data_IF_676836219674
#
_entry.id   IF_676836219674
#
_cell.length_a   1.000
_cell.length_b   1.000
_cell.length_c   1.000
_cell.angle_alpha   90.00
_cell.angle_beta   90.00
_cell.angle_gamma   90.00
#
_symmetry.space_group_name_H-M   'P 1'
#
loop_
_entity.id
_entity.type
_entity.pdbx_description
1 polymer ?
#
# COMPACT_ATOMS: atom_id res chain seq x y z
N UNK A 1 0.84 14.59 0.44
CA UNK A 1 -0.24 13.83 0.60
C UNK A 1 -0.67 12.59 0.66
N UNK A 2 -1.97 12.03 1.15
CA UNK A 2 -1.66 10.58 1.36
C UNK A 2 -1.91 9.56 0.50
N UNK A 3 -1.85 10.23 -0.62
CA UNK A 3 -1.66 9.10 -2.27
C UNK A 3 -0.06 9.47 -3.17
N UNK A 4 0.95 9.64 -2.28
CA UNK A 4 2.18 9.96 -2.76
C UNK A 4 2.58 11.89 -2.96
N UNK A 5 3.43 12.03 -3.23
CA UNK A 5 3.84 13.66 -3.09
C UNK A 5 3.50 13.68 -4.96
N UNK A 6 3.15 15.02 -4.75
CA UNK A 6 2.96 15.36 -6.31
C UNK A 6 4.34 15.36 -6.94
N UNK A 7 4.51 14.88 -7.95
CA UNK A 7 5.67 14.89 -9.31
C UNK A 7 6.43 13.90 -8.50
N UNK A 8 5.94 12.73 -7.16
CA UNK A 8 6.67 11.72 -6.93
C UNK A 8 6.68 10.06 -7.54
N UNK A 9 6.20 10.38 -8.85
CA UNK A 9 5.57 9.49 -9.28
C UNK A 9 6.62 9.23 -11.00
N UNK A 10 6.75 7.54 -11.36
CA UNK A 10 7.91 7.35 -11.93
C UNK A 10 7.39 7.72 -13.68
N UNK A 11 5.69 7.70 -13.72
CA UNK A 11 4.90 7.99 -14.67
C UNK A 11 4.85 9.18 -15.08
N UNK A 12 5.21 10.01 -16.21
CA UNK A 12 5.29 10.93 -16.55
C UNK A 12 3.64 11.63 -17.22
N UNK A 13 3.31 12.61 -16.70
CA UNK A 13 1.41 13.22 -17.41
C UNK A 13 0.69 12.16 -16.13
N UNK A 14 0.82 11.65 -15.29
CA UNK A 14 -0.40 11.03 -14.35
C UNK A 14 -0.54 12.01 -13.42
N UNK A 15 -1.11 12.38 -13.16
CA UNK A 15 -1.88 13.77 -12.46
C UNK A 15 -2.42 12.58 -10.77
N UNK A 16 -1.63 11.99 -9.86
CA UNK A 16 -2.36 11.19 -8.53
C UNK A 16 -3.55 11.64 -8.10
N UNK A 17 -3.56 12.79 -7.43
CA UNK A 17 -4.53 13.46 -7.01
C UNK A 17 -5.98 13.75 -7.91
N UNK A 18 -5.81 14.23 -9.23
CA UNK A 18 -6.84 13.95 -10.01
C UNK A 18 -7.91 12.55 -9.86
N UNK A 19 -6.44 11.56 -9.93
CA UNK A 19 -7.36 10.62 -10.31
C UNK A 19 -7.78 9.75 -9.23
N UNK A 20 -7.12 9.66 -8.12
CA UNK A 20 -7.86 9.60 -7.13
C UNK A 20 -9.10 10.12 -6.90
N UNK A 21 -9.20 11.41 -6.66
CA UNK A 21 -10.71 12.00 -6.51
C UNK A 21 -11.90 11.90 -7.68
N UNK A 22 -11.47 11.38 -8.77
CA UNK A 22 -12.44 11.00 -9.82
C UNK A 22 -12.88 9.74 -9.21
N UNK A 23 -12.26 8.77 -9.26
CA UNK A 23 -12.28 7.25 -8.41
C UNK A 23 -12.97 7.65 -7.18
N UNK A 24 -13.26 8.65 -6.52
CA UNK A 24 -14.12 8.47 -5.33
C UNK A 24 -15.35 9.07 -5.86
N UNK A 25 -15.17 10.30 -6.61
CA UNK A 25 -16.44 10.40 -7.20
C UNK A 25 -16.99 9.42 -8.00
N UNK A 26 -16.59 8.54 -8.36
CA UNK A 26 -17.14 7.29 -8.88
C UNK A 26 -17.63 6.33 -8.19
N UNK A 27 -16.86 6.11 -7.20
CA UNK A 27 -17.48 4.94 -6.21
C UNK A 27 -19.02 5.04 -5.35
N UNK A 28 -19.52 6.74 -5.49
CA UNK A 28 -20.99 6.53 -5.16
C UNK A 28 -21.02 7.09 -4.00
N UNK A 29 -22.19 7.46 -3.05
CA UNK A 29 -22.40 7.79 -2.02
C UNK A 29 -22.29 7.06 -0.42
N UNK A 30 -21.15 7.68 0.25
CA UNK A 30 -20.99 6.52 1.62
C UNK A 30 -19.84 5.87 0.94
N UNK A 31 -19.47 5.49 -0.04
CA UNK A 31 -18.51 3.88 -0.30
C UNK A 31 -17.14 3.90 0.46
N UNK A 32 -16.84 5.17 0.25
CA UNK A 32 -15.52 5.83 1.04
C UNK A 32 -15.41 5.59 2.50
N UNK A 33 -16.84 6.43 2.72
CA UNK A 33 -16.81 6.22 4.53
C UNK A 33 -17.06 5.01 4.92
N UNK A 34 -18.06 4.31 4.45
CA UNK A 34 -17.73 2.28 4.79
C UNK A 34 -16.98 1.92 4.82
N UNK A 35 -15.86 2.15 3.45
CA UNK A 35 -14.59 1.26 3.55
C UNK A 35 -13.45 1.76 4.44
N UNK A 36 -13.00 3.11 4.93
CA UNK A 36 -12.71 3.76 5.62
C UNK A 36 -13.15 3.05 7.48
N UNK A 37 -14.27 3.08 7.38
CA UNK A 37 -14.63 2.39 8.60
C UNK A 37 -14.35 1.44 9.11
N UNK A 38 -14.45 0.37 7.70
CA UNK A 38 -14.19 -1.11 7.88
C UNK A 38 -12.51 -1.19 8.47
N UNK A 39 -11.82 -0.43 7.52
CA UNK A 39 -10.46 -0.20 7.90
C UNK A 39 -9.66 0.10 9.52
N UNK A 40 -10.78 1.14 10.16
CA UNK A 40 -10.56 1.49 11.92
C UNK A 40 -11.26 0.48 12.36
N UNK A 41 -12.42 -0.14 12.39
CA UNK A 41 -12.73 -1.56 13.33
C UNK A 41 -12.09 -2.59 12.47
N UNK A 42 -11.32 -2.87 11.95
CA UNK A 42 -10.21 -3.93 11.82
C UNK A 42 -9.29 -3.77 13.17
N UNK A 43 -9.20 -4.67 14.21
CA UNK A 43 -8.46 -4.76 14.62
C UNK A 43 -7.50 -6.04 15.12
N UNK A 44 -7.72 -7.05 14.43
CA UNK A 44 -7.09 -8.34 14.43
C UNK A 44 -6.01 -9.10 13.30
N UNK A 45 -5.42 -7.48 12.86
CA UNK A 45 -4.37 -7.88 11.44
C UNK A 45 -3.62 -8.48 12.21
N UNK A 46 -2.65 -8.36 13.41
CA UNK A 46 -1.48 -8.52 13.73
C UNK A 46 -1.78 -10.06 14.13
N UNK A 47 -2.40 -11.11 14.95
CA UNK A 47 -2.93 -11.87 14.95
C UNK A 47 -3.35 -12.82 14.08
N UNK A 48 -4.04 -12.39 12.73
CA UNK A 48 -4.39 -12.81 11.59
C UNK A 48 -3.28 -13.43 10.52
N UNK A 49 -1.80 -12.39 10.88
CA UNK A 49 -1.18 -12.20 10.31
C UNK A 49 0.02 -13.74 10.52
N UNK A 50 0.21 -13.87 12.13
CA UNK A 50 0.52 -15.06 12.40
C UNK A 50 -0.10 -16.48 11.85
N UNK A 51 -0.89 -16.71 11.25
CA UNK A 51 -1.62 -17.51 10.49
C UNK A 51 -1.31 -17.93 9.23
N UNK A 52 -0.58 -16.25 8.39
CA UNK A 52 -0.35 -16.94 7.05
C UNK A 52 1.08 -18.16 6.86
N UNK A 53 0.89 -19.22 6.65
CA UNK A 53 1.76 -20.18 6.16
C UNK A 53 2.34 -20.20 4.84
N UNK A 54 1.95 -19.03 3.87
CA UNK A 54 2.63 -19.08 2.54
C UNK A 54 3.62 -18.13 2.32
N UNK A 55 4.46 -18.24 1.78
CA UNK A 55 5.97 -16.99 1.30
C UNK A 55 4.98 -16.22 1.23
N UNK A 56 5.56 -15.23 1.68
CA UNK A 56 4.86 -13.76 1.46
C UNK A 56 5.85 -12.30 1.34
N UNK A 57 5.91 -11.49 0.76
CA UNK A 57 6.02 -10.21 -0.20
C UNK A 57 5.62 -9.24 0.96
N UNK A 58 6.36 -8.32 1.60
CA UNK A 58 5.58 -7.10 2.21
C UNK A 58 6.36 -5.83 1.32
N UNK A 59 5.85 -5.41 0.55
CA UNK A 59 6.31 -3.96 -0.25
C UNK A 59 5.67 -2.85 0.33
N UNK A 60 6.54 -1.99 0.73
CA UNK A 60 6.49 -1.02 1.74
C UNK A 60 6.93 0.14 0.82
N UNK A 61 6.59 1.13 1.02
CA UNK A 61 6.95 2.95 0.40
C UNK A 61 7.05 3.43 1.69
N UNK A 62 8.33 3.97 1.56
CA UNK A 62 9.19 4.52 2.61
C UNK A 62 8.98 5.65 3.59
N UNK A 63 7.89 6.47 2.49
CA UNK A 63 7.07 7.33 2.57
C UNK A 63 5.37 6.95 2.80
N UNK A 64 5.11 6.35 2.54
CA UNK A 64 3.71 5.77 2.86
C UNK A 64 3.22 6.63 4.29
N UNK A 65 2.35 7.55 4.36
CA UNK A 65 1.86 8.33 5.66
C UNK A 65 0.34 7.90 6.37
N UNK A 66 0.23 6.83 5.29
CA UNK A 66 -1.23 6.01 5.57
C UNK A 66 -1.36 4.70 5.99
N UNK A 67 -0.17 4.14 5.47
CA UNK A 67 0.35 2.60 6.13
C UNK A 67 1.72 2.72 6.36
N UNK A 68 1.96 3.56 7.91
CA UNK A 68 3.31 3.68 8.00
C UNK A 68 4.47 2.84 8.24
N UNK A 69 5.80 2.97 7.46
CA UNK A 69 6.71 1.46 7.54
C UNK A 69 7.18 0.86 8.35
N UNK A 70 6.90 1.76 9.80
CA UNK A 70 7.34 0.51 11.08
C UNK A 70 5.85 0.01 10.94
N UNK A 71 4.68 0.16 11.18
CA UNK A 71 3.27 -1.00 10.97
C UNK A 71 3.64 -1.93 9.88
N UNK A 72 4.09 -1.72 8.96
CA UNK A 72 4.49 -2.69 7.82
C UNK A 72 5.46 -3.93 8.27
N UNK A 73 6.68 -3.08 8.84
CA UNK A 73 7.53 -4.41 9.30
C UNK A 73 6.93 -4.63 10.36
N UNK A 74 6.13 -4.36 11.18
CA UNK A 74 5.52 -5.25 12.24
C UNK A 74 4.75 -6.53 11.76
N UNK A 75 3.99 -6.20 10.58
CA UNK A 75 3.37 -7.50 10.17
C UNK A 75 3.86 -8.20 9.29
N UNK A 76 5.01 -8.24 8.23
CA UNK A 76 5.87 -8.42 7.91
C UNK A 76 6.59 -9.95 9.12
N UNK A 77 7.21 -8.78 10.31
CA UNK A 77 7.73 -9.52 10.94
C UNK A 77 6.88 -10.59 12.42
N UNK A 78 5.57 -10.72 12.10
CA UNK A 78 4.20 -11.70 12.29
C UNK A 78 4.25 -12.89 11.46
N UNK A 79 4.75 -12.40 9.82
CA UNK A 79 4.20 -13.78 8.98
C UNK A 79 5.99 -14.58 9.15
N UNK A 80 5.62 -16.08 9.79
CA UNK A 80 7.04 -16.65 9.10
C UNK A 80 7.80 -16.94 7.62
N UNK A 81 6.99 -16.94 7.03
CA UNK A 81 8.03 -17.09 5.55
C UNK A 81 7.98 -15.82 4.91
N UNK A 82 8.18 -14.36 5.62
CA UNK A 82 8.32 -13.34 5.11
C UNK A 82 9.54 -12.11 4.68
N UNK A 83 9.08 -11.34 3.38
CA UNK A 83 10.68 -10.79 3.37
C UNK A 83 9.91 -9.59 3.10
N UNK A 84 10.77 -8.54 3.16
CA UNK A 84 10.37 -6.36 2.98
C UNK A 84 11.17 -6.65 1.75
N UNK A 85 10.20 -5.56 1.09
CA UNK A 85 11.30 -4.62 0.19
C UNK A 85 10.55 -3.63 0.37
N UNK A 86 11.46 -2.36 0.73
CA UNK A 86 11.32 -0.88 0.61
C UNK A 86 11.24 -0.46 -0.53
N UNK A 87 10.63 0.12 -0.96
CA UNK A 87 10.47 1.28 -2.48
C UNK A 87 10.77 3.06 -1.96
N UNK A 88 12.21 3.72 -1.88
CA UNK A 88 12.60 4.75 -1.77
C UNK A 88 11.86 5.70 -2.12
N UNK A 89 11.19 6.85 -1.57
CA UNK A 89 10.82 7.77 -2.02
C UNK A 89 8.62 7.36 -2.58
N UNK A 90 9.04 6.65 -2.22
CA UNK A 90 7.33 6.02 -2.91
C UNK A 90 6.60 6.20 -1.42
N UNK A 91 5.74 6.71 -1.30
CA UNK A 91 4.13 6.66 -1.12
C UNK A 91 3.51 5.47 -0.50
N UNK A 92 1.68 5.60 -0.65
CA UNK A 92 0.69 4.84 -0.18
C UNK A 92 0.43 4.20 -1.47
N UNK A 93 0.23 4.86 -2.82
CA UNK A 93 -0.09 4.61 -3.88
C UNK A 93 1.20 3.98 -5.18
N UNK A 94 1.92 2.79 -4.50
CA UNK A 94 2.83 2.31 -4.98
C UNK A 94 3.06 1.99 -5.95
N UNK A 95 1.63 1.01 -6.71
CA UNK A 95 1.35 0.52 -8.28
C UNK A 95 1.31 1.74 -9.10
N UNK A 96 1.19 2.97 -9.11
CA UNK A 96 1.03 4.45 -9.12
C UNK A 96 1.86 5.23 -9.47
N UNK A 97 2.80 5.40 -8.05
CA UNK A 97 4.07 5.73 -7.97
C UNK A 97 5.38 5.16 -8.33
N UNK A 98 5.52 3.91 -8.91
CA UNK A 98 6.86 2.94 -8.77
C UNK A 98 5.95 1.68 -9.48
N UNK A 99 5.43 2.08 -10.80
CA UNK A 99 4.93 0.22 -11.16
C UNK A 99 6.07 -0.11 -11.87
N UNK A 100 7.35 0.16 -12.52
CA UNK A 100 7.84 -1.15 -12.85
C UNK A 100 8.68 -1.71 -11.57
N UNK A 101 8.99 -1.11 -10.11
CA UNK A 101 9.65 -1.59 -8.99
C UNK A 101 8.81 -2.36 -8.34
N UNK A 102 7.38 -1.97 -8.46
CA UNK A 102 6.48 -2.94 -8.21
C UNK A 102 6.36 -4.16 -8.58
N UNK A 103 6.16 -4.20 -9.80
CA UNK A 103 6.27 -5.35 -11.30
C UNK A 103 7.70 -6.01 -10.71
N UNK A 104 8.90 -5.55 -10.96
CA UNK A 104 10.01 -6.40 -10.86
C UNK A 104 9.92 -7.33 -9.03
N UNK A 105 9.55 -6.83 -7.99
CA UNK A 105 9.51 -7.20 -6.99
C UNK A 105 8.15 -8.78 -7.08
N UNK A 106 7.04 -8.12 -7.71
CA UNK A 106 6.07 -9.36 -7.75
C UNK A 106 6.74 -10.52 -8.78
N UNK A 107 7.72 -10.48 -9.63
CA UNK A 107 8.23 -11.33 -10.43
C UNK A 107 9.14 -12.12 -9.90
N UNK A 108 9.56 -11.72 -8.39
CA UNK A 108 10.69 -12.68 -7.34
C UNK A 108 9.04 -13.32 -6.72
N UNK A 109 8.16 -13.51 -6.67
CA UNK A 109 7.22 -14.31 -5.97
C UNK A 109 6.64 -15.16 -6.35
N UNK A 110 6.35 -14.69 -7.79
CA UNK A 110 5.36 -15.60 -8.90
C UNK A 110 5.95 -17.14 -8.89
#
# INVERSE_FOLDING_TARGET
SRFGQMGGNDVPGMWMKGGGQRLLERAGKGVFFTDLNCCNEFTDGLSLAEKVSCPTLVIIGSQDAMTAPVNAHKVAATIEESRTLTLEKCGHAMLNEQPDAVLDALITIV
#
